data_IF_041930378534
#
_entry.id   IF_041930378534
#
_cell.length_a   1.000
_cell.length_b   1.000
_cell.length_c   1.000
_cell.angle_alpha   90.00
_cell.angle_beta   90.00
_cell.angle_gamma   90.00
#
_symmetry.space_group_name_H-M   'P 1'
#
loop_
_entity.id
_entity.type
_entity.pdbx_description
1 polymer ?
#
# COMPACT_ATOMS: atom_id res chain seq x y z
N UNK A 1 -18.49 12.63 -1.28
CA UNK A 1 -18.02 11.26 -1.26
C UNK A 1 -16.90 10.88 -1.84
N UNK A 2 -15.91 10.33 -1.45
CA UNK A 2 -14.45 9.77 -1.84
C UNK A 2 -14.37 8.80 -1.95
N UNK A 3 -14.58 8.52 -3.61
CA UNK A 3 -14.28 6.76 -3.83
C UNK A 3 -12.89 6.53 -4.40
N UNK A 4 -12.54 5.59 -2.96
CA UNK A 4 -11.31 5.44 -3.24
C UNK A 4 -10.97 3.97 -4.19
N UNK A 5 -10.60 4.39 -5.50
CA UNK A 5 -10.46 3.51 -6.60
C UNK A 5 -8.67 3.46 -6.64
N UNK A 6 -8.59 2.97 -5.37
CA UNK A 6 -6.97 2.85 -5.17
C UNK A 6 -6.55 1.58 -5.75
N UNK A 7 -5.47 1.52 -6.84
CA UNK A 7 -5.14 0.47 -7.33
C UNK A 7 -5.31 -0.43 -8.27
N UNK A 8 -6.53 -0.42 -8.95
CA UNK A 8 -6.52 -1.00 -10.93
C UNK A 8 -5.82 -0.23 -11.39
N UNK A 9 -5.92 1.06 -11.76
CA UNK A 9 -5.20 1.69 -12.98
C UNK A 9 -3.94 2.65 -12.42
N UNK A 10 -2.68 1.93 -12.01
CA UNK A 10 -1.83 3.48 -11.71
C UNK A 10 -0.71 2.43 -13.01
N UNK A 11 -1.09 2.92 -13.84
CA UNK A 11 0.00 3.64 -15.11
C UNK A 11 0.78 2.51 -15.53
N UNK A 12 0.35 1.62 -16.60
CA UNK A 12 1.20 1.46 -17.74
C UNK A 12 1.76 2.24 -18.28
N UNK A 13 2.47 2.90 -17.60
CA UNK A 13 3.62 3.98 -18.67
C UNK A 13 3.64 3.34 -20.05
N UNK A 14 2.86 3.70 -20.95
CA UNK A 14 2.73 3.42 -22.20
C UNK A 14 4.11 3.83 -22.82
N UNK A 15 4.75 4.57 -22.18
CA UNK A 15 6.78 5.36 -23.04
C UNK A 15 7.58 4.57 -22.31
N UNK A 16 7.50 3.42 -21.83
CA UNK A 16 8.82 2.31 -21.81
C UNK A 16 9.94 2.78 -20.32
N UNK A 17 9.02 3.99 -19.41
CA UNK A 17 10.35 4.33 -18.39
C UNK A 17 9.61 2.91 -17.49
N UNK A 18 11.02 2.37 -16.65
CA UNK A 18 11.26 1.73 -15.87
C UNK A 18 11.15 2.39 -14.73
N UNK A 19 10.77 2.75 -14.40
CA UNK A 19 10.48 3.43 -13.10
C UNK A 19 10.59 2.34 -11.44
N UNK A 20 11.99 1.83 -10.58
CA UNK A 20 11.65 0.99 -9.83
C UNK A 20 10.46 1.37 -8.80
N UNK A 21 9.24 0.88 -8.51
CA UNK A 21 8.94 -0.55 -8.74
C UNK A 21 7.33 -0.84 -8.71
N UNK A 22 6.72 -1.06 -9.62
CA UNK A 22 5.07 -1.53 -9.38
C UNK A 22 5.09 -3.16 -8.90
N UNK A 23 5.94 -3.68 -8.60
CA UNK A 23 5.92 -5.07 -7.81
C UNK A 23 5.87 -4.81 -6.64
N UNK A 24 6.78 -4.29 -5.71
CA UNK A 24 6.90 -4.15 -4.24
C UNK A 24 5.54 -3.16 -4.01
N UNK A 25 4.85 -2.50 -4.84
CA UNK A 25 3.55 -1.99 -4.14
C UNK A 25 2.47 -3.09 -3.72
N UNK A 26 2.51 -3.55 -5.12
CA UNK A 26 1.30 -4.49 -5.11
C UNK A 26 1.38 -5.95 -4.08
N UNK A 27 2.80 -5.77 -4.23
CA UNK A 27 3.13 -7.09 -2.61
C UNK A 27 2.41 -6.33 -1.55
N UNK A 28 3.18 -5.64 -1.34
CA UNK A 28 2.60 -4.75 0.24
C UNK A 28 0.99 -5.07 0.45
N UNK A 29 0.50 -4.20 -0.50
CA UNK A 29 -0.95 -4.19 -0.55
C UNK A 29 -1.62 -5.82 -0.42
N UNK A 30 -1.09 -6.67 -1.24
CA UNK A 30 -1.62 -7.92 -0.81
C UNK A 30 -1.36 -8.22 0.58
N UNK A 31 -0.38 -7.96 1.53
CA UNK A 31 0.05 -8.25 2.60
C UNK A 31 -0.55 -7.26 3.37
N UNK A 32 -1.05 -6.00 3.21
CA UNK A 32 -2.19 -5.27 3.91
C UNK A 32 -3.58 -6.21 4.41
N UNK A 33 -3.53 -6.72 3.24
CA UNK A 33 -5.51 -6.89 2.62
C UNK A 33 -5.21 -8.63 3.91
N UNK A 34 -3.90 -9.64 3.60
CA UNK A 34 -4.32 -10.59 4.77
C UNK A 34 -4.26 -10.27 5.91
N UNK A 35 -3.32 -9.03 6.17
CA UNK A 35 -3.01 -8.33 7.71
C UNK A 35 -4.18 -7.70 8.40
N UNK A 36 -5.52 -7.52 7.71
CA UNK A 36 -6.62 -6.54 7.49
C UNK A 36 -7.44 -8.06 8.22
N UNK A 37 -7.10 -8.96 7.08
CA UNK A 37 -7.82 -10.75 7.27
C UNK A 37 -7.82 -11.03 8.86
N UNK A 38 -6.57 -11.10 8.81
CA UNK A 38 -6.11 -11.74 10.58
C UNK A 38 -6.53 -10.83 11.47
N UNK A 39 -6.70 -9.35 11.95
CA UNK A 39 -7.17 -8.94 12.58
C UNK A 39 -8.84 -9.15 12.66
N UNK A 40 -9.21 -9.27 11.49
CA UNK A 40 -10.92 -9.44 11.61
C UNK A 40 -10.79 -11.05 12.37
N UNK A 41 -10.37 -11.74 12.47
CA UNK A 41 -10.38 -12.91 12.54
C UNK A 41 -9.89 -13.51 13.94
N UNK A 42 -9.55 -11.81 14.62
CA UNK A 42 -9.51 -12.12 15.96
C UNK A 42 -10.30 -11.37 16.92
N UNK A 43 -10.31 -12.40 18.17
CA UNK A 43 -11.48 -11.92 19.27
C UNK A 43 -10.71 -10.26 19.49
N UNK A 44 -12.14 -9.69 19.50
CA UNK A 44 -11.84 -8.20 20.04
C UNK A 44 -11.63 -7.82 21.34
N UNK A 45 -10.69 -6.61 21.16
CA UNK A 45 -9.91 -6.91 22.74
C UNK A 45 -9.00 -7.48 23.21
N UNK A 46 -8.64 -8.51 22.25
CA UNK A 46 -7.64 -9.48 22.68
C UNK A 46 -6.37 -8.75 22.16
N UNK A 47 -5.46 -8.89 23.27
CA UNK A 47 -3.70 -8.22 23.04
C UNK A 47 -3.24 -8.68 21.79
N UNK A 48 -3.44 -10.20 21.00
CA UNK A 48 -3.41 -10.17 19.90
C UNK A 48 -3.87 -9.87 18.97
N UNK A 49 -5.45 -9.34 18.60
CA UNK A 49 -5.71 -8.20 17.97
C UNK A 49 -5.28 -6.92 17.80
N UNK A 50 -4.65 -6.68 19.20
CA UNK A 50 -4.11 -5.07 19.08
C UNK A 50 -2.97 -5.39 18.12
N UNK A 51 -1.38 -5.90 18.77
CA UNK A 51 -0.35 -6.36 18.09
C UNK A 51 -0.73 -7.11 16.76
N UNK A 52 -1.38 -7.39 16.31
CA UNK A 52 -2.15 -7.42 14.66
C UNK A 52 -2.44 -6.51 13.55
N UNK A 53 -3.49 -5.19 14.66
CA UNK A 53 -3.00 -4.13 14.65
C UNK A 53 -2.22 -2.95 14.39
N UNK A 54 -1.41 -3.27 14.83
CA UNK A 54 0.42 -2.46 15.33
C UNK A 54 0.96 -3.01 13.73
N UNK A 55 0.78 -4.22 13.33
CA UNK A 55 1.02 -5.07 11.79
C UNK A 55 0.42 -3.87 10.84
N UNK A 56 -0.72 -4.24 10.81
CA UNK A 56 -1.48 -3.22 9.91
C UNK A 56 -1.01 -2.00 9.69
N UNK A 57 -0.86 -1.16 10.99
CA UNK A 57 -0.54 -0.01 10.71
C UNK A 57 1.21 0.34 10.46
N UNK A 58 2.08 -0.28 10.49
CA UNK A 58 3.26 -0.50 9.63
C UNK A 58 3.20 -0.51 8.34
N UNK A 59 2.05 -1.51 8.09
CA UNK A 59 2.35 -1.97 6.48
C UNK A 59 1.33 -0.46 5.68
N UNK A 60 0.22 0.25 6.50
CA UNK A 60 0.19 1.47 6.17
C UNK A 60 1.29 2.27 5.81
N UNK A 61 1.82 2.51 6.92
CA UNK A 61 3.48 3.38 6.94
C UNK A 61 3.80 3.17 5.20
N UNK A 62 4.67 1.84 5.20
CA UNK A 62 5.44 1.69 4.24
C UNK A 62 4.33 1.66 2.96
N UNK A 63 3.15 1.76 2.58
CA UNK A 63 2.65 1.83 1.28
C UNK A 63 2.59 3.68 0.88
N UNK A 64 2.54 4.19 2.42
CA UNK A 64 2.04 5.83 1.96
C UNK A 64 3.74 6.15 1.56
N UNK A 65 4.48 5.75 2.26
CA UNK A 65 6.53 6.32 1.53
C UNK A 65 6.39 5.73 0.26
N UNK A 66 5.84 4.19 -0.21
CA UNK A 66 5.96 4.08 -1.49
C UNK A 66 5.77 4.37 -2.64
N UNK A 67 3.97 5.08 -2.50
CA UNK A 67 3.40 5.93 -3.17
C UNK A 67 3.92 7.36 -2.64
N UNK A 68 4.58 8.15 -1.98
CA UNK A 68 4.93 9.24 -1.86
C UNK A 68 6.33 9.10 -3.01
N UNK A 69 7.24 8.32 -2.53
CA UNK A 69 8.55 8.06 -4.01
C UNK A 69 7.63 7.94 -5.07
N UNK A 70 6.93 7.12 -5.49
CA UNK A 70 6.93 7.41 -6.87
C UNK A 70 6.30 9.03 -7.48
N UNK A 71 5.61 9.31 -6.69
CA UNK A 71 4.65 10.70 -6.94
C UNK A 71 6.14 11.55 -7.04
N UNK A 72 7.38 11.46 -6.31
CA UNK A 72 8.55 12.55 -6.22
C UNK A 72 9.07 12.33 -7.31
N UNK A 73 9.32 10.81 -7.70
CA UNK A 73 10.00 10.80 -8.98
C UNK A 73 9.35 11.10 -9.91
N UNK A 74 7.93 11.06 -10.66
CA UNK A 74 6.97 11.36 -11.29
C UNK A 74 7.23 13.06 -11.48
N UNK A 75 7.12 13.78 -10.69
CA UNK A 75 7.58 15.21 -10.45
C UNK A 75 8.69 15.60 -10.98
N UNK A 76 9.85 14.98 -10.59
CA UNK A 76 10.89 15.15 -10.72
C UNK A 76 11.43 15.41 -12.36
N UNK A 77 10.76 13.75 -12.87
CA UNK A 77 10.45 13.69 -14.28
C UNK A 77 9.73 14.37 -15.56
N UNK A 78 8.84 14.65 -14.79
CA UNK A 78 8.11 15.93 -15.46
C UNK A 78 8.12 17.84 -15.48
N UNK A 79 8.89 17.53 -14.39
CA UNK A 79 8.92 19.25 -14.06
C UNK A 79 10.34 19.61 -15.61
#
# INVERSE_FOLDING_TARGET
>A
MAIDRGVTNLLADSDGGLVPNPKHLDASLRRLAYAQRVVARRTTGSQRQARARLRVAKLHRTIRRQRAHVLHVLSARYA
#
